data_IF_752368726121
#
_entry.id   IF_752368726121
#
_cell.length_a   1.000
_cell.length_b   1.000
_cell.length_c   1.000
_cell.angle_alpha   90.00
_cell.angle_beta   90.00
_cell.angle_gamma   90.00
#
_symmetry.space_group_name_H-M   'P 1'
#
loop_
_entity.id
_entity.type
_entity.pdbx_description
1 polymer ?
#
# COMPACT_ATOMS: atom_id res chain seq x y z
N UNK A 1 10.13 -14.02 6.83
CA UNK A 1 10.93 -13.67 5.45
C UNK A 1 11.12 -14.78 4.82
N UNK A 2 11.94 -15.68 5.20
CA UNK A 2 12.47 -16.98 4.72
C UNK A 2 11.50 -17.97 4.15
N UNK A 3 9.65 -18.32 5.33
CA UNK A 3 9.14 -18.67 4.53
C UNK A 3 8.25 -18.42 3.25
N UNK A 4 8.01 -17.47 3.30
CA UNK A 4 7.28 -16.15 2.46
C UNK A 4 8.25 -16.16 0.42
N UNK A 5 9.71 -15.98 0.92
CA UNK A 5 10.56 -16.55 0.11
C UNK A 5 10.07 -17.97 -0.64
N UNK A 6 9.89 -18.94 0.05
CA UNK A 6 10.40 -20.02 -0.42
C UNK A 6 8.44 -20.38 -1.28
N UNK A 7 7.48 -19.37 -1.26
CA UNK A 7 5.94 -19.42 -1.91
C UNK A 7 5.94 -18.43 -2.59
N UNK A 8 6.29 -17.75 -3.74
CA UNK A 8 6.25 -16.55 -4.76
C UNK A 8 5.38 -16.76 -4.91
N UNK A 9 4.28 -17.52 -4.69
CA UNK A 9 3.02 -17.23 -5.50
C UNK A 9 1.91 -17.36 -4.81
N UNK A 10 2.13 -16.86 -3.22
CA UNK A 10 0.93 -17.31 -2.73
C UNK A 10 0.36 -15.50 -2.44
N UNK A 11 -0.89 -15.60 -2.59
CA UNK A 11 -1.92 -14.05 -2.28
C UNK A 11 -2.10 -13.75 -0.84
N UNK A 12 -1.39 -14.57 0.10
CA UNK A 12 -1.35 -13.92 1.37
C UNK A 12 -0.51 -13.50 1.59
N UNK A 13 0.57 -14.06 0.74
CA UNK A 13 2.15 -13.64 1.39
C UNK A 13 2.28 -11.73 1.65
N UNK A 14 1.51 -10.93 0.79
CA UNK A 14 1.40 -9.27 0.70
C UNK A 14 0.73 -8.83 2.18
N UNK A 15 -0.30 -9.60 2.05
CA UNK A 15 -0.97 -9.14 3.60
C UNK A 15 -0.49 -10.11 4.84
N UNK A 16 0.25 -10.76 4.96
CA UNK A 16 1.11 -11.26 6.08
C UNK A 16 2.36 -10.36 6.35
N UNK A 17 2.91 -9.64 5.29
CA UNK A 17 3.66 -8.55 5.83
C UNK A 17 2.93 -7.32 6.25
N UNK A 18 1.69 -6.93 5.85
CA UNK A 18 1.24 -5.93 6.41
C UNK A 18 0.89 -6.21 7.62
N UNK A 19 0.76 -7.70 8.28
CA UNK A 19 0.31 -8.02 10.10
C UNK A 19 1.52 -7.86 10.76
N UNK A 20 2.59 -7.90 9.72
CA UNK A 20 3.95 -8.02 10.65
C UNK A 20 4.91 -6.72 10.96
N UNK A 21 3.80 -5.81 10.21
CA UNK A 21 4.76 -4.52 10.46
C UNK A 21 5.57 -4.00 9.44
N UNK A 22 6.04 -4.71 7.68
CA UNK A 22 6.81 -4.95 6.87
C UNK A 22 6.50 -4.30 5.80
N UNK A 23 5.92 -3.14 6.02
CA UNK A 23 5.58 -2.22 4.48
C UNK A 23 5.67 -2.19 3.56
N UNK A 24 7.42 -1.82 3.51
CA UNK A 24 7.84 -1.64 2.29
C UNK A 24 8.39 -3.47 1.62
N UNK A 25 8.64 -4.52 2.50
CA UNK A 25 8.52 -5.43 1.96
C UNK A 25 7.05 -6.02 1.05
N UNK A 26 6.14 -5.40 1.54
CA UNK A 26 4.38 -5.74 1.38
C UNK A 26 4.39 -5.26 -0.05
N UNK A 27 4.84 -3.79 0.05
CA UNK A 27 4.44 -3.06 -1.06
C UNK A 27 4.92 -3.43 -2.46
N UNK A 28 6.44 -3.63 -2.34
CA UNK A 28 7.04 -4.49 -3.20
C UNK A 28 7.15 -6.01 -3.36
N UNK A 29 5.87 -6.75 -2.38
CA UNK A 29 6.07 -8.23 -3.43
C UNK A 29 4.66 -7.92 -4.14
N UNK A 30 3.83 -6.99 -3.98
CA UNK A 30 2.83 -6.31 -4.46
C UNK A 30 3.15 -6.09 -5.75
N UNK A 31 3.94 -5.34 -6.51
CA UNK A 31 4.42 -5.21 -7.89
C UNK A 31 5.08 -6.13 -8.23
N UNK A 32 5.72 -6.89 -7.39
CA UNK A 32 6.58 -8.17 -8.07
C UNK A 32 5.56 -9.63 -8.44
N UNK A 33 4.97 -9.72 -7.45
CA UNK A 33 3.96 -11.14 -7.44
C UNK A 33 2.59 -11.15 -8.74
N UNK A 34 2.58 -11.87 -9.64
CA UNK A 34 2.02 -12.54 -10.10
C UNK A 34 0.47 -12.36 -9.71
N UNK A 35 0.47 -12.28 -8.55
CA UNK A 35 -0.61 -12.45 -7.53
C UNK A 35 -1.18 -10.59 -7.25
N UNK A 36 -0.46 -9.78 -7.68
CA UNK A 36 -0.47 -8.40 -7.53
C UNK A 36 -1.69 -7.50 -8.25
N UNK A 37 -2.52 -7.97 -8.08
CA UNK A 37 -4.18 -7.55 -8.14
C UNK A 37 -5.21 -8.17 -7.43
N UNK A 38 -4.55 -8.97 -6.27
CA UNK A 38 -5.39 -9.26 -5.54
C UNK A 38 -5.97 -8.48 -4.45
N UNK A 39 -7.51 -8.69 -4.61
CA UNK A 39 -8.70 -7.66 -4.19
C UNK A 39 -8.17 -8.29 -2.74
N UNK A 40 -7.85 -9.17 -1.82
CA UNK A 40 -7.23 -9.40 -0.49
C UNK A 40 -6.53 -8.64 -0.36
N UNK A 41 -5.59 -8.46 -1.05
CA UNK A 41 -4.31 -7.58 -0.54
C UNK A 41 -4.52 -5.77 -0.58
N UNK A 42 -5.43 -5.19 -1.38
CA UNK A 42 -5.75 -3.98 -1.63
C UNK A 42 -7.10 -3.87 -0.54
N UNK A 43 -7.70 -4.31 0.07
CA UNK A 43 -8.69 -4.60 1.46
C UNK A 43 -7.78 -4.65 2.47
N UNK A 44 -6.78 -5.28 2.77
CA UNK A 44 -6.21 -5.19 3.72
C UNK A 44 -5.55 -4.08 4.19
N UNK A 45 -4.97 -3.22 2.93
CA UNK A 45 -4.25 -2.29 3.07
C UNK A 45 -5.53 -0.97 3.75
N UNK A 46 -6.48 -0.93 3.01
CA UNK A 46 -7.62 -0.26 3.14
C UNK A 46 -8.75 -0.57 5.24
N UNK A 47 -8.50 -1.66 5.54
CA UNK A 47 -8.97 -1.59 6.35
C UNK A 47 -8.87 -0.71 7.77
N UNK A 48 -9.93 -0.45 8.40
CA UNK A 48 -9.57 0.84 9.66
C UNK A 48 -8.72 0.37 10.75
N UNK A 49 -8.38 -0.98 10.72
CA UNK A 49 -7.20 -1.12 12.04
C UNK A 49 -5.86 -0.58 11.88
N UNK A 50 -4.93 -0.49 13.21
CA UNK A 50 -3.68 0.06 13.33
C UNK A 50 -3.21 -0.39 12.66
N UNK A 51 -2.63 -1.93 12.45
CA UNK A 51 -1.56 -2.25 11.48
C UNK A 51 -1.83 -1.56 9.74
N UNK A 52 -2.82 -1.58 9.53
CA UNK A 52 -2.90 -0.87 7.89
C UNK A 52 -3.13 0.31 7.88
N UNK A 53 -3.38 1.12 8.79
CA UNK A 53 -3.11 2.43 9.22
C UNK A 53 -1.63 2.61 8.81
N UNK A 54 -0.95 1.98 9.87
CA UNK A 54 0.65 1.90 9.46
C UNK A 54 1.14 2.56 8.24
N UNK A 55 0.86 1.39 7.37
CA UNK A 55 1.32 0.76 6.13
C UNK A 55 0.99 2.08 5.20
N UNK A 56 0.20 2.82 5.52
CA UNK A 56 -0.54 4.20 4.96
C UNK A 56 0.13 5.39 5.40
N UNK A 57 0.89 5.54 6.48
CA UNK A 57 1.18 6.27 6.90
C UNK A 57 2.51 6.42 6.59
N UNK A 58 3.35 5.25 6.29
CA UNK A 58 4.61 4.97 5.92
C UNK A 58 4.79 5.87 4.68
N UNK A 59 6.17 6.61 4.58
CA UNK A 59 7.14 7.21 3.32
C UNK A 59 7.07 6.34 1.97
N UNK A 60 7.22 4.56 2.69
CA UNK A 60 7.36 3.65 1.37
C UNK A 60 5.59 3.44 0.80
N UNK A 61 4.43 3.83 1.21
CA UNK A 61 2.96 4.49 1.09
C UNK A 61 3.13 5.08 -0.12
N UNK A 62 3.24 6.58 0.12
CA UNK A 62 3.78 7.43 -1.23
C UNK A 62 4.22 6.95 -1.84
N UNK A 63 5.31 6.73 -2.38
CA UNK A 63 5.95 6.29 -3.52
C UNK A 63 5.51 4.99 -3.95
N UNK A 64 4.67 3.99 -3.10
CA UNK A 64 3.77 2.96 -4.10
C UNK A 64 3.11 3.23 -4.86
N UNK A 65 2.00 4.05 -4.06
CA UNK A 65 0.29 4.96 -4.87
C UNK A 65 0.92 6.06 -5.95
N UNK A 66 1.95 6.46 -5.88
CA UNK A 66 2.32 6.99 -7.17
C UNK A 66 2.86 6.14 -8.48
N UNK A 67 3.60 5.17 -7.78
CA UNK A 67 4.14 3.98 -9.04
C UNK A 67 3.15 3.44 -9.79
N UNK A 68 2.26 3.30 -8.72
CA UNK A 68 0.70 2.25 -9.51
C UNK A 68 -0.43 3.43 -10.05
N UNK A 69 -0.16 4.44 -10.00
CA UNK A 69 -1.20 5.19 -10.71
C UNK A 69 -2.26 5.77 -9.67
N UNK A 70 -2.55 5.51 -8.48
CA UNK A 70 -3.26 6.19 -7.48
C UNK A 70 -3.34 7.13 -6.97
N UNK A 71 -1.99 7.94 -7.23
CA UNK A 71 -2.27 9.61 -6.86
C UNK A 71 -2.99 10.32 -7.97
N UNK A 72 -2.62 9.88 -9.22
CA UNK A 72 -3.51 10.27 -10.60
C UNK A 72 -5.18 10.06 -10.84
N UNK A 73 -5.24 9.22 -10.23
CA UNK A 73 -6.23 8.75 -10.36
C UNK A 73 -7.64 10.10 -9.13
N UNK A 74 -6.54 9.53 -7.72
CA UNK A 74 -7.46 10.40 -6.88
C UNK A 74 -7.25 12.16 -7.17
N UNK A 75 -6.58 12.58 -7.74
CA UNK A 75 -6.05 13.77 -8.56
C UNK A 75 -7.44 14.15 -9.10
N UNK A 76 -7.62 13.23 -10.39
CA UNK A 76 -8.56 13.27 -11.46
C UNK A 76 -9.95 13.12 -11.22
N UNK A 77 -10.13 12.19 -9.71
CA UNK A 77 -11.38 11.92 -9.32
C UNK A 77 -11.33 12.58 -8.13
N UNK A 78 -11.73 11.91 -6.90
CA UNK A 78 -11.63 12.11 -5.26
C UNK A 78 -10.95 11.62 -4.48
N UNK A 79 -10.01 12.13 -3.55
CA UNK A 79 -9.46 11.36 -2.30
C UNK A 79 -9.71 10.65 -1.37
N UNK A 80 -9.57 9.49 -1.24
CA UNK A 80 -10.30 8.52 -0.40
C UNK A 80 -10.58 9.38 1.25
N UNK A 81 -11.22 9.06 2.15
CA UNK A 81 -11.28 9.38 3.23
C UNK A 81 -10.50 9.83 4.47
N UNK A 82 -9.78 8.61 4.06
CA UNK A 82 -8.21 8.12 4.79
C UNK A 82 -7.35 8.97 4.21
N UNK A 83 -6.60 9.46 2.98
CA UNK A 83 -5.88 10.19 2.79
C UNK A 83 -6.33 11.68 2.04
N UNK A 84 -5.35 12.89 2.13
CA UNK A 84 -5.32 14.18 1.79
C UNK A 84 -4.18 14.34 1.13
N UNK A 85 -4.94 15.44 0.21
CA UNK A 85 -3.52 16.22 -0.54
C UNK A 85 -2.70 17.34 0.79
N UNK A 86 -1.70 17.11 0.60
CA UNK A 86 -0.87 18.04 1.14
C UNK A 86 0.64 18.75 -0.08
N UNK A 87 0.13 19.31 -0.10
CA UNK A 87 0.68 20.24 -1.74
C UNK A 87 1.95 21.20 -1.03
N UNK A 88 1.96 21.47 0.28
CA UNK A 88 2.54 21.80 1.11
C UNK A 88 4.30 21.08 0.62
N UNK A 89 3.97 19.52 0.91
CA UNK A 89 5.55 19.10 0.80
C UNK A 89 5.50 18.79 -0.97
N UNK A 90 5.03 19.07 -1.71
CA UNK A 90 4.84 18.56 -2.98
C UNK A 90 4.04 18.61 -3.64
N UNK A 91 3.96 18.42 -5.17
CA UNK A 91 2.60 18.27 -5.91
C UNK A 91 1.63 17.31 -6.14
N UNK A 92 2.62 16.10 -5.58
CA UNK A 92 1.70 14.55 -5.52
C UNK A 92 2.22 14.42 -3.63
N UNK A 93 2.36 15.10 -3.40
CA UNK A 93 2.59 14.61 -1.18
C UNK A 93 0.68 14.77 -0.80
N UNK A 94 0.80 13.59 0.10
CA UNK A 94 -0.30 13.10 0.57
C UNK A 94 0.15 12.72 1.99
N UNK A 95 -0.95 12.76 2.70
CA UNK A 95 -0.64 12.02 3.90
C UNK A 95 -1.85 11.37 4.30
N UNK A 96 -1.69 9.95 5.06
CA UNK A 96 -3.17 9.37 5.22
C UNK A 96 -3.23 9.23 6.70
N UNK A 97 -4.63 8.88 7.19
CA UNK A 97 -4.96 8.58 8.55
C UNK A 97 -4.97 7.52 9.70
#
# INVERSE_FOLDING_TARGET
LAVLARHPSDEFAGTFLILLGEPEQSLAWFERSGTGLSDGYLNWLWWPHAYARRVRQHSAFQSFAKRIGLVDYWKQNRWPDTCQPAPERGPDAFTCK
#
